data_IF_241821707837
#
_entry.id   IF_241821707837
#
_cell.length_a   1.000
_cell.length_b   1.000
_cell.length_c   1.000
_cell.angle_alpha   90.00
_cell.angle_beta   90.00
_cell.angle_gamma   90.00
#
_symmetry.space_group_name_H-M   'P 1'
#
loop_
_entity.id
_entity.type
_entity.pdbx_description
1 polymer ?
#
# COMPACT_ATOMS: atom_id res chain seq x y z
N UNK A 1 0.27 -7.25 -26.77
CA UNK A 1 0.42 -7.44 -25.47
C UNK A 1 0.64 -6.04 -24.73
N UNK A 2 0.08 -5.22 -23.69
CA UNK A 2 1.56 -4.08 -23.19
C UNK A 2 2.72 -4.09 -22.58
N UNK A 3 3.48 -4.19 -23.36
CA UNK A 3 5.10 -4.57 -22.70
C UNK A 3 5.51 -3.76 -21.60
N UNK A 4 4.49 -2.59 -21.35
CA UNK A 4 4.48 -1.81 -19.84
C UNK A 4 4.10 -2.12 -18.33
N UNK A 5 3.13 -3.07 -18.87
CA UNK A 5 2.28 -3.39 -17.34
C UNK A 5 2.78 -4.92 -17.13
N UNK A 6 3.72 -6.16 -18.31
CA UNK A 6 4.05 -7.18 -18.20
C UNK A 6 5.64 -6.96 -17.21
N UNK A 7 6.17 -5.56 -17.20
CA UNK A 7 7.31 -5.37 -16.84
C UNK A 7 7.64 -5.46 -15.46
N UNK A 8 8.76 -6.33 -15.13
CA UNK A 8 8.65 -6.35 -13.26
C UNK A 8 8.92 -5.65 -13.10
N UNK A 9 9.60 -4.11 -13.57
CA UNK A 9 10.76 -3.53 -12.72
C UNK A 9 9.50 -2.23 -12.44
N UNK A 10 8.33 -2.29 -13.71
CA UNK A 10 7.58 -0.97 -13.69
C UNK A 10 6.57 -1.19 -12.54
N UNK A 11 5.77 -2.61 -12.23
CA UNK A 11 5.06 -2.49 -11.44
C UNK A 11 5.81 -2.99 -10.03
N UNK A 12 6.95 -3.07 -9.80
CA UNK A 12 7.78 -2.95 -8.14
C UNK A 12 7.85 -1.24 -8.46
N UNK A 13 8.26 -0.79 -9.36
CA UNK A 13 8.52 1.16 -8.89
C UNK A 13 7.02 1.58 -8.47
N UNK A 14 6.26 0.78 -9.18
CA UNK A 14 4.55 1.54 -8.94
C UNK A 14 4.07 1.74 -7.65
N UNK A 15 4.45 -0.06 -6.97
CA UNK A 15 3.80 -0.19 -5.88
C UNK A 15 5.01 0.52 -4.45
N UNK A 16 6.14 0.78 -5.28
CA UNK A 16 6.91 1.98 -3.86
C UNK A 16 6.72 3.16 -4.05
N UNK A 17 6.54 3.61 -5.51
CA UNK A 17 6.07 5.44 -5.58
C UNK A 17 4.72 5.01 -4.79
N UNK A 18 3.30 4.55 -4.77
CA UNK A 18 2.21 4.50 -4.40
C UNK A 18 2.26 4.53 -2.85
N UNK A 19 3.55 3.48 -2.00
CA UNK A 19 3.82 3.62 -0.81
C UNK A 19 4.17 5.21 -0.40
N UNK A 20 5.00 5.28 -0.89
CA UNK A 20 5.72 6.61 -0.36
C UNK A 20 4.59 7.94 -0.54
N UNK A 21 3.61 7.60 -1.83
CA UNK A 21 2.34 8.65 -1.63
C UNK A 21 1.30 8.33 -0.28
N UNK A 22 0.90 7.23 -0.17
CA UNK A 22 0.07 6.95 0.62
C UNK A 22 0.90 6.75 2.20
N UNK A 23 1.81 6.73 2.05
CA UNK A 23 2.45 7.02 3.59
C UNK A 23 2.48 8.09 3.72
N UNK A 24 2.89 9.54 2.89
CA UNK A 24 2.28 10.84 3.08
C UNK A 24 1.29 11.47 3.58
N UNK A 25 0.78 10.82 2.76
CA UNK A 25 -0.64 11.15 3.59
C UNK A 25 -1.23 10.34 5.12
N UNK A 26 -1.37 9.32 5.15
CA UNK A 26 -1.17 8.53 6.38
C UNK A 26 -0.46 9.52 7.36
N UNK A 27 0.43 10.12 7.33
CA UNK A 27 1.63 10.83 8.13
C UNK A 27 1.08 12.09 8.21
N UNK A 28 0.52 12.62 7.65
CA UNK A 28 -0.02 14.31 7.76
C UNK A 28 -1.34 14.13 8.69
N UNK A 29 -1.92 13.11 9.07
CA UNK A 29 -3.33 12.95 9.98
C UNK A 29 -2.91 12.99 11.27
N UNK A 30 -3.81 13.83 11.89
CA UNK A 30 -3.55 13.91 13.60
C UNK A 30 -4.41 12.99 14.15
N UNK A 31 -2.95 12.17 14.93
CA UNK A 31 -3.22 11.03 15.92
C UNK A 31 -3.41 11.56 17.08
N UNK A 32 -4.89 11.44 18.00
CA UNK A 32 -5.11 11.38 19.44
C UNK A 32 -4.79 10.46 20.09
N UNK A 33 -3.98 9.42 18.95
CA UNK A 33 -3.27 7.80 19.79
C UNK A 33 -1.85 7.99 20.31
N UNK A 34 -1.68 7.42 21.68
CA UNK A 34 -0.08 7.50 22.01
C UNK A 34 0.38 6.05 21.88
N UNK A 35 1.57 6.17 21.82
CA UNK A 35 2.66 5.00 21.70
C UNK A 35 2.23 4.12 20.32
N UNK A 36 2.36 2.79 20.48
CA UNK A 36 2.71 2.07 19.12
C UNK A 36 1.62 1.84 18.73
N UNK A 37 0.16 1.81 19.36
CA UNK A 37 -0.92 2.19 18.33
C UNK A 37 -1.00 3.08 16.89
N UNK A 38 -0.46 4.51 17.26
CA UNK A 38 -0.35 5.84 16.33
C UNK A 38 0.73 4.94 15.31
N UNK A 39 1.87 4.53 15.81
CA UNK A 39 2.82 4.02 14.33
C UNK A 39 2.24 3.46 13.73
N UNK A 40 1.89 1.62 14.27
CA UNK A 40 0.98 1.07 13.63
C UNK A 40 0.21 1.58 12.84
N UNK A 41 -0.86 2.22 13.20
CA UNK A 41 -1.74 2.84 12.22
C UNK A 41 -1.40 3.60 10.83
N UNK A 42 -0.29 4.78 11.01
CA UNK A 42 1.05 5.00 10.37
C UNK A 42 1.03 4.26 8.82
N UNK A 43 1.85 3.45 9.60
CA UNK A 43 2.85 2.64 9.06
C UNK A 43 1.58 1.29 8.09
N UNK A 44 0.34 1.06 8.10
CA UNK A 44 -0.70 0.47 7.67
C UNK A 44 -0.29 0.56 5.98
N UNK A 45 0.04 1.07 4.88
CA UNK A 45 0.07 1.47 4.22
C UNK A 45 1.03 0.76 3.49
N UNK A 46 2.62 0.81 4.46
CA UNK A 46 3.27 0.40 4.37
C UNK A 46 3.73 -1.64 4.18
N UNK A 47 2.34 -1.82 5.73
CA UNK A 47 2.38 -3.10 5.36
C UNK A 47 1.58 -3.88 4.31
N UNK A 48 0.73 -2.88 3.68
CA UNK A 48 0.18 -3.45 2.46
C UNK A 48 1.06 -3.57 1.55
N UNK A 49 2.21 -2.58 1.42
CA UNK A 49 2.74 -2.62 0.13
C UNK A 49 3.96 -3.72 0.68
N UNK A 50 4.12 -3.52 1.41
CA UNK A 50 5.33 -5.46 1.82
C UNK A 50 4.68 -6.43 1.22
N UNK A 51 3.42 -6.23 1.77
CA UNK A 51 2.59 -7.73 1.64
C UNK A 51 2.47 -7.88 0.24
N UNK A 52 2.20 -6.44 -0.86
CA UNK A 52 1.91 -6.51 -1.99
C UNK A 52 2.56 -7.66 -3.08
N UNK A 53 4.06 -6.68 -2.23
CA UNK A 53 5.20 -6.69 -3.26
C UNK A 53 5.87 -8.31 -3.07
N UNK A 54 5.57 -9.10 -1.56
CA UNK A 54 5.34 -10.46 -1.07
C UNK A 54 4.72 -11.65 -2.00
N UNK A 55 3.29 -10.99 -2.43
CA UNK A 55 2.53 -11.79 -2.85
C UNK A 55 3.22 -11.40 -4.44
N UNK A 56 3.33 -10.53 -4.88
CA UNK A 56 3.67 -10.20 -6.31
C UNK A 56 4.54 -11.42 -6.85
N UNK A 57 5.84 -11.64 -5.96
CA UNK A 57 7.01 -12.09 -6.12
C UNK A 57 6.49 -13.42 -5.82
N UNK A 58 6.09 -14.02 -5.09
CA UNK A 58 4.88 -15.36 -4.97
C UNK A 58 4.20 -15.86 -6.57
N UNK A 59 3.51 -14.88 -6.94
CA UNK A 59 2.42 -14.70 -8.18
C UNK A 59 3.79 -15.13 -9.49
N UNK A 60 4.88 -14.27 -9.72
CA UNK A 60 5.20 -13.96 -10.79
C UNK A 60 6.18 -15.91 -10.87
N UNK A 61 6.87 -16.73 -9.48
CA UNK A 61 7.21 -17.75 -9.89
C UNK A 61 6.10 -19.06 -9.83
N UNK A 62 4.86 -18.97 -9.72
CA UNK A 62 4.07 -19.50 -9.89
C UNK A 62 2.92 -19.46 -11.41
N UNK A 63 2.67 -17.91 -11.99
CA UNK A 63 2.03 -17.81 -12.94
C UNK A 63 2.64 -16.67 -13.29
N UNK A 64 3.26 -16.45 -14.41
CA UNK A 64 3.97 -15.43 -15.72
C UNK A 64 3.42 -14.60 -15.87
N UNK A 65 1.36 -15.11 -16.08
CA UNK A 65 0.92 -14.04 -17.00
C UNK A 65 -0.46 -13.16 -16.39
N UNK A 66 -0.21 -12.00 -16.65
CA UNK A 66 -1.08 -11.30 -15.38
C UNK A 66 -0.77 -11.05 -14.06
N UNK A 67 0.22 -10.85 -13.63
CA UNK A 67 1.12 -10.87 -12.31
C UNK A 67 0.72 -9.46 -11.61
N UNK A 68 0.48 -8.35 -12.61
CA UNK A 68 0.62 -6.85 -12.63
C UNK A 68 -1.21 -6.74 -12.07
N UNK A 69 -2.06 -7.80 -12.23
CA UNK A 69 -2.96 -7.66 -11.49
C UNK A 69 -2.67 -7.54 -9.88
N UNK A 70 -1.75 -8.46 -9.36
CA UNK A 70 -1.66 -8.13 -7.89
C UNK A 70 -0.92 -6.86 -7.45
N UNK A 71 0.16 -6.11 -8.21
CA UNK A 71 0.39 -4.39 -8.15
C UNK A 71 -0.94 -3.78 -8.36
N UNK A 72 -1.54 -4.07 -9.10
CA UNK A 72 -2.92 -2.73 -9.16
C UNK A 72 -4.12 -3.05 -8.04
N UNK A 73 -4.10 -4.83 -7.50
CA UNK A 73 -5.05 -4.85 -6.65
C UNK A 73 -4.31 -3.71 -5.08
N UNK A 74 -3.03 -4.29 -4.74
CA UNK A 74 -2.11 -3.66 -3.78
C UNK A 74 -1.92 -2.15 -3.89
N UNK A 75 -2.06 -1.62 -4.97
CA UNK A 75 -2.03 -0.24 -5.36
C UNK A 75 -3.89 0.52 -4.62
N UNK A 76 -4.36 0.21 -5.34
CA UNK A 76 -5.83 0.18 -5.15
C UNK A 76 -5.98 -0.15 -3.51
N UNK A 77 -5.65 -0.91 -2.69
CA UNK A 77 -5.45 -1.59 -1.19
C UNK A 77 -5.13 -0.34 -0.36
N UNK A 78 -4.08 -0.04 -0.84
CA UNK A 78 -2.92 1.10 -0.81
C UNK A 78 -3.87 2.55 -0.15
N UNK A 79 -4.16 2.74 -1.33
CA UNK A 79 -5.25 4.13 -1.02
C UNK A 79 -6.23 4.07 -0.39
N UNK A 80 -7.04 3.31 -0.58
CA UNK A 80 -8.30 2.72 0.13
C UNK A 80 -8.14 2.82 1.35
N UNK A 81 -7.01 2.52 2.33
CA UNK A 81 -6.36 2.23 3.49
C UNK A 81 -6.02 3.79 3.96
N UNK A 82 -5.27 4.74 3.00
CA UNK A 82 -4.81 5.96 3.59
C UNK A 82 -5.73 6.81 3.31
N UNK A 83 -7.08 6.94 2.36
CA UNK A 83 -7.95 7.56 2.41
C UNK A 83 -8.86 7.45 3.68
N UNK A 84 -9.22 6.00 3.94
CA UNK A 84 -9.98 5.74 4.94
C UNK A 84 -8.93 6.29 6.57
N UNK A 85 -7.87 6.03 6.81
CA UNK A 85 -6.85 6.66 7.40
C UNK A 85 -7.00 8.37 7.81
N UNK A 86 -7.32 8.55 6.47
CA UNK A 86 -7.13 10.16 6.49
C UNK A 86 -8.63 10.68 7.01
N UNK A 87 -9.89 10.06 6.53
CA UNK A 87 -11.08 10.49 6.82
C UNK A 87 -11.34 10.07 8.68
N UNK A 88 -10.54 9.57 9.02
CA UNK A 88 -10.87 8.61 10.34
C UNK A 88 -10.65 9.74 11.61
N UNK A 89 -11.65 10.15 12.17
CA UNK A 89 -11.55 11.52 13.41
C UNK A 89 -10.52 10.32 14.35
N UNK A 90 -9.46 10.35 14.41
CA UNK A 90 -8.98 9.71 15.43
C UNK A 90 -8.83 10.97 17.19
N UNK A 91 -9.58 11.59 17.09
CA UNK A 91 -9.92 12.50 18.82
C UNK A 91 -10.80 11.87 19.52
N UNK A 92 -11.93 11.08 18.87
CA UNK A 92 -12.69 10.23 19.53
C UNK A 92 -12.29 9.25 20.19
N UNK A 93 -11.71 9.15 20.45
CA UNK A 93 -11.28 8.03 21.98
C UNK A 93 -11.26 8.10 23.04
N UNK A 94 -12.58 7.49 23.91
CA UNK A 94 -13.21 7.18 24.98
C UNK A 94 -12.21 7.88 26.18
#
# INVERSE_FOLDING_TARGET
MNRILNNPKNNIIAVIITEIITLTITFTVNYNLTGIEAVLTKWIPAFIGLFTLFIYFASRLLFKKYNWLISMAGILLMFYAAIKIYNTNFTQTL
#
